data_IF_526199417797
#
_entry.id   IF_526199417797
#
_cell.length_a   1.000
_cell.length_b   1.000
_cell.length_c   1.000
_cell.angle_alpha   90.00
_cell.angle_beta   90.00
_cell.angle_gamma   90.00
#
_symmetry.space_group_name_H-M   'P 1'
#
loop_
_entity.id
_entity.type
_entity.pdbx_description
1 polymer ?
#
# COMPACT_ATOMS: atom_id res chain seq x y z
N UNK A 1 -13.47 -5.47 -18.13
CA UNK A 1 -13.48 -6.19 -16.58
C UNK A 1 -11.76 -6.14 -16.50
N UNK A 2 -11.38 -6.35 -17.19
CA UNK A 2 -9.20 -6.64 -16.26
C UNK A 2 -8.95 -5.30 -15.61
N UNK A 3 -9.65 -4.45 -15.94
CA UNK A 3 -8.83 -3.22 -15.14
C UNK A 3 -9.44 -2.70 -13.67
N UNK A 4 -11.01 -2.74 -13.68
CA UNK A 4 -11.38 -3.43 -12.28
C UNK A 4 -10.81 -4.09 -11.08
N UNK A 5 -10.93 -5.73 -11.79
CA UNK A 5 -10.23 -6.57 -11.25
C UNK A 5 -8.86 -6.64 -10.54
N UNK A 6 -7.65 -5.47 -11.86
CA UNK A 6 -6.61 -5.39 -10.98
C UNK A 6 -6.46 -4.12 -10.35
N UNK A 7 -7.74 -3.57 -10.27
CA UNK A 7 -7.63 -2.34 -8.88
C UNK A 7 -8.00 -2.82 -7.44
N UNK A 8 -9.28 -3.84 -7.80
CA UNK A 8 -9.38 -4.43 -6.49
C UNK A 8 -8.54 -5.45 -5.72
N UNK A 9 -7.45 -5.91 -6.72
CA UNK A 9 -6.01 -6.80 -6.28
C UNK A 9 -5.21 -5.89 -5.57
N UNK A 10 -4.95 -4.66 -6.01
CA UNK A 10 -4.22 -3.85 -5.92
C UNK A 10 -4.37 -3.26 -4.82
N UNK A 11 -5.70 -2.84 -4.33
CA UNK A 11 -6.67 -2.42 -3.23
C UNK A 11 -6.20 -3.53 -1.81
N UNK A 12 -6.78 -4.87 -2.08
CA UNK A 12 -6.60 -6.07 -1.38
C UNK A 12 -5.01 -6.08 -1.01
N UNK A 13 -4.32 -5.94 -2.03
CA UNK A 13 -2.47 -5.98 -1.28
C UNK A 13 -2.35 -4.54 -0.42
N UNK A 14 -2.75 -3.58 -0.78
CA UNK A 14 -2.54 -1.93 0.07
C UNK A 14 -2.91 -2.03 1.27
N UNK A 15 -4.31 -2.83 1.57
CA UNK A 15 -4.60 -3.02 2.68
C UNK A 15 -3.86 -4.03 3.68
N UNK A 16 -3.51 -5.00 3.10
CA UNK A 16 -2.31 -5.88 3.90
C UNK A 16 -0.90 -5.53 4.26
N UNK A 17 -0.79 -4.69 3.82
CA UNK A 17 0.25 -3.75 3.87
C UNK A 17 0.63 -3.17 4.82
N UNK A 18 -0.82 -2.07 4.84
CA UNK A 18 -1.53 -1.42 5.59
C UNK A 18 -1.36 -1.92 7.17
N UNK A 19 -2.03 -3.24 7.02
CA UNK A 19 -2.25 -3.46 8.36
C UNK A 19 -0.76 -4.35 8.30
N UNK A 20 0.31 -4.68 7.99
CA UNK A 20 1.69 -4.96 8.53
C UNK A 20 2.00 -3.76 8.82
N UNK A 21 2.12 -2.61 8.46
CA UNK A 21 3.04 -1.45 9.58
C UNK A 21 2.37 -0.98 10.29
N UNK A 22 1.38 -0.96 10.82
CA UNK A 22 0.12 -0.93 11.65
C UNK A 22 0.47 -1.80 12.90
N UNK A 23 0.94 -3.40 12.29
CA UNK A 23 1.31 -4.36 13.36
C UNK A 23 2.89 -3.94 13.86
N UNK A 24 3.76 -3.38 13.00
CA UNK A 24 5.03 -3.66 12.71
C UNK A 24 5.56 -2.05 14.01
N UNK A 25 4.48 -1.29 13.70
CA UNK A 25 4.26 0.33 14.68
C UNK A 25 3.97 0.26 16.16
N UNK A 26 2.62 -0.95 15.86
CA UNK A 26 2.53 -0.97 17.20
C UNK A 26 1.80 0.29 18.42
N UNK A 27 1.00 1.20 17.61
CA UNK A 27 1.33 2.19 18.05
C UNK A 27 2.43 3.14 18.21
N UNK A 28 3.55 2.53 18.44
CA UNK A 28 4.75 3.27 18.76
C UNK A 28 5.26 4.01 17.52
N UNK A 29 5.25 5.33 17.48
CA UNK A 29 5.20 6.45 16.17
C UNK A 29 7.15 6.47 16.07
N UNK A 30 7.79 6.02 17.18
CA UNK A 30 9.52 6.08 17.17
C UNK A 30 9.64 5.12 15.92
N UNK A 31 9.19 3.95 15.85
CA UNK A 31 9.32 3.21 14.90
C UNK A 31 9.23 3.54 13.64
N UNK A 32 8.48 4.46 13.20
CA UNK A 32 8.30 5.43 11.61
C UNK A 32 9.84 5.70 11.47
N UNK A 33 10.79 5.94 12.16
CA UNK A 33 12.52 5.82 11.53
C UNK A 33 12.96 4.86 11.69
N UNK A 34 12.36 3.55 11.98
CA UNK A 34 13.15 2.22 12.08
C UNK A 34 13.93 2.07 10.71
N UNK A 35 15.22 1.82 9.90
CA UNK A 35 15.49 1.45 8.98
C UNK A 35 14.79 -0.18 8.49
N UNK A 36 14.24 -0.66 9.15
CA UNK A 36 13.70 -1.96 9.16
C UNK A 36 12.66 -1.88 8.74
N UNK A 37 11.59 -1.02 8.71
CA UNK A 37 10.34 -0.46 8.20
C UNK A 37 10.67 0.30 6.95
N UNK A 38 11.83 0.60 6.23
CA UNK A 38 12.20 1.21 5.21
C UNK A 38 11.55 0.29 4.16
N UNK A 39 12.08 -0.81 3.90
CA UNK A 39 11.52 -1.87 3.08
C UNK A 39 9.60 -1.51 2.77
N UNK A 40 9.45 -2.09 3.86
CA UNK A 40 7.92 -1.89 3.70
C UNK A 40 7.05 -0.35 3.52
N UNK A 41 7.73 0.26 3.83
CA UNK A 41 7.31 1.72 3.98
C UNK A 41 7.14 2.05 1.82
N UNK A 42 8.03 1.85 1.48
CA UNK A 42 8.38 1.70 -0.01
C UNK A 42 7.11 0.83 -0.62
N UNK A 43 7.01 -0.32 -0.37
CA UNK A 43 6.49 -1.58 -0.86
C UNK A 43 4.45 -0.44 -0.69
N UNK A 44 4.96 -0.04 0.24
CA UNK A 44 3.44 1.02 0.85
C UNK A 44 2.97 1.90 -0.61
N UNK A 45 4.27 2.75 -0.45
CA UNK A 45 4.21 4.00 -1.56
C UNK A 45 3.97 3.40 -3.13
N UNK A 46 4.59 2.34 -3.50
CA UNK A 46 4.49 1.55 -4.58
C UNK A 46 2.83 1.52 -4.72
N UNK A 47 2.78 0.49 -3.81
CA UNK A 47 0.74 -0.08 -4.34
C UNK A 47 0.05 1.44 -3.90
N UNK A 48 0.21 1.85 -2.98
CA UNK A 48 -0.47 3.58 -3.16
C UNK A 48 -0.55 4.34 -5.04
N UNK A 49 0.74 4.16 -5.41
CA UNK A 49 1.11 4.74 -6.69
C UNK A 49 0.39 3.96 -7.74
N UNK A 50 0.35 2.74 -7.63
CA UNK A 50 0.04 1.74 -8.60
C UNK A 50 -1.71 1.69 -8.72
N UNK A 51 -2.54 1.41 -7.39
CA UNK A 51 -3.29 2.05 -6.99
C UNK A 51 -4.16 3.23 -7.72
N UNK A 52 -3.55 4.21 -7.66
CA UNK A 52 -4.02 5.48 -7.82
C UNK A 52 -3.90 5.56 -9.67
N UNK A 53 -2.88 5.18 -10.08
CA UNK A 53 -2.93 4.98 -11.56
C UNK A 53 -4.17 4.12 -12.34
N UNK A 54 -4.36 2.92 -11.77
CA UNK A 54 -5.38 1.54 -11.90
C UNK A 54 -6.37 2.64 -12.09
N UNK A 55 -6.94 3.32 -11.03
CA UNK A 55 -8.27 4.66 -10.59
C UNK A 55 -7.97 5.50 -11.74
N UNK A 56 -7.18 6.18 -12.17
CA UNK A 56 -7.22 7.14 -13.61
C UNK A 56 -7.42 6.19 -15.22
N UNK A 57 -6.75 5.27 -15.01
CA UNK A 57 -7.25 4.59 -16.29
C UNK A 57 -8.82 4.05 -16.19
N UNK A 58 -9.00 3.77 -15.12
CA UNK A 58 -11.07 4.12 -15.03
C UNK A 58 -11.64 4.79 -15.17
N UNK A 59 -11.25 6.08 -14.96
CA UNK A 59 -12.11 7.75 -15.18
C UNK A 59 -11.79 8.27 -17.02
N UNK A 60 -10.77 7.49 -17.19
CA UNK A 60 -10.67 8.13 -18.24
C UNK A 60 -10.95 7.26 -19.88
#
# INVERSE_FOLDING_TARGET
MGDRVQTLHLEQELEKVRIELHQYVDGHSALLSDPDLLPLSRKLDKLIYEVQQAKYRLTT
#
